data_IF_609723473680
#
_entry.id   IF_609723473680
#
_cell.length_a   1.000
_cell.length_b   1.000
_cell.length_c   1.000
_cell.angle_alpha   90.00
_cell.angle_beta   90.00
_cell.angle_gamma   90.00
#
_symmetry.space_group_name_H-M   'P 1'
#
loop_
_entity.id
_entity.type
_entity.pdbx_description
1 polymer ?
#
# COMPACT_ATOMS: atom_id res chain seq x y z
N UNK A 1 25.72 -18.28 -3.34
CA UNK A 1 25.18 -18.26 -4.86
C UNK A 1 23.89 -17.12 -4.55
N UNK A 2 23.84 -16.18 -5.66
CA UNK A 2 22.82 -15.07 -5.67
C UNK A 2 21.65 -15.90 -6.97
N UNK A 3 20.31 -15.53 -6.98
CA UNK A 3 19.70 -15.68 -7.60
C UNK A 3 18.48 -14.17 -7.52
N UNK A 4 18.83 -13.65 -9.21
CA UNK A 4 17.39 -12.92 -9.12
C UNK A 4 16.42 -13.30 -10.14
N UNK A 5 15.02 -13.19 -9.68
CA UNK A 5 14.08 -13.52 -10.59
C UNK A 5 12.93 -13.12 -10.83
N UNK A 6 12.02 -12.71 -12.09
CA UNK A 6 10.52 -12.31 -11.55
C UNK A 6 9.54 -13.65 -11.18
N UNK A 7 9.61 -13.83 -10.29
CA UNK A 7 8.45 -14.96 -10.07
C UNK A 7 7.61 -14.57 -8.75
N UNK A 8 6.40 -15.67 -9.28
CA UNK A 8 5.25 -15.15 -7.89
C UNK A 8 5.76 -16.69 -6.99
N UNK A 9 5.71 -16.24 -5.79
CA UNK A 9 5.73 -17.18 -4.21
C UNK A 9 3.97 -17.37 -3.73
N UNK A 10 3.57 -16.07 -4.30
CA UNK A 10 2.46 -16.13 -3.37
C UNK A 10 0.65 -17.15 -3.74
N UNK A 11 1.33 -17.65 -4.83
CA UNK A 11 -0.30 -18.44 -5.35
C UNK A 11 0.54 -19.35 -6.54
N UNK A 12 0.34 -21.01 -6.08
CA UNK A 12 1.39 -21.81 -6.76
C UNK A 12 -0.09 -22.25 -8.48
N UNK A 13 -0.69 -21.47 -8.30
CA UNK A 13 -1.80 -21.08 -9.58
C UNK A 13 -1.45 -20.03 -10.38
N UNK A 14 -0.83 -19.41 -10.23
CA UNK A 14 -0.44 -18.04 -10.98
C UNK A 14 -0.07 -17.93 -12.55
N UNK A 15 -0.41 -17.12 -12.91
CA UNK A 15 0.06 -17.06 -14.16
C UNK A 15 1.44 -16.63 -14.57
N UNK A 16 2.14 -15.92 -13.66
CA UNK A 16 2.97 -14.87 -13.54
C UNK A 16 4.63 -16.00 -13.13
N UNK A 17 4.43 -16.84 -13.79
CA UNK A 17 5.93 -17.67 -13.60
C UNK A 17 6.10 -18.17 -11.87
N UNK A 18 4.99 -18.97 -11.35
CA UNK A 18 5.18 -19.62 -9.97
C UNK A 18 6.31 -20.44 -9.44
N UNK A 19 6.50 -20.11 -8.32
CA UNK A 19 7.62 -20.28 -7.46
C UNK A 19 7.45 -20.87 -6.57
N UNK A 20 7.58 -22.52 -6.13
CA UNK A 20 7.40 -22.99 -4.79
C UNK A 20 8.59 -22.45 -3.64
N UNK A 21 8.56 -22.84 -2.55
CA UNK A 21 9.47 -22.86 -1.30
C UNK A 21 10.68 -23.91 -1.61
N UNK A 22 9.74 -24.98 -2.21
CA UNK A 22 10.60 -26.24 -2.60
C UNK A 22 11.62 -25.82 -3.54
N UNK A 23 11.45 -25.77 -4.36
CA UNK A 23 11.71 -25.54 -6.10
C UNK A 23 12.95 -24.08 -5.94
N UNK A 24 13.13 -23.48 -4.59
CA UNK A 24 13.77 -22.34 -4.64
C UNK A 24 14.82 -22.70 -3.83
N UNK A 25 14.44 -23.56 -2.79
CA UNK A 25 15.41 -24.18 -1.60
C UNK A 25 16.56 -25.41 -2.73
N UNK A 26 15.86 -25.82 -3.58
CA UNK A 26 16.64 -26.90 -4.83
C UNK A 26 17.86 -26.33 -5.29
N UNK A 27 17.89 -24.95 -5.09
CA UNK A 27 18.81 -24.52 -6.20
C UNK A 27 20.06 -23.67 -4.89
N UNK A 28 20.19 -24.26 -3.78
CA UNK A 28 21.04 -23.97 -3.38
C UNK A 28 21.45 -22.63 -3.42
N UNK A 29 20.99 -21.63 -3.40
CA UNK A 29 21.23 -20.47 -3.47
C UNK A 29 21.60 -19.94 -1.83
N UNK A 30 22.23 -18.95 -1.55
CA UNK A 30 22.22 -18.06 -0.34
C UNK A 30 21.01 -16.99 -0.40
N UNK A 31 20.85 -16.87 -1.19
CA UNK A 31 19.63 -15.34 -1.47
C UNK A 31 19.04 -15.33 -2.88
N UNK A 32 17.93 -15.05 -2.81
CA UNK A 32 17.10 -14.80 -3.78
C UNK A 32 16.61 -13.32 -3.89
N UNK A 33 16.60 -12.41 -4.77
CA UNK A 33 16.40 -11.12 -5.59
C UNK A 33 14.96 -11.48 -5.66
N UNK A 34 13.77 -11.28 -5.54
CA UNK A 34 12.30 -11.69 -6.22
C UNK A 34 11.65 -10.17 -6.59
N UNK A 35 11.46 -10.38 -8.17
CA UNK A 35 10.50 -9.28 -8.47
C UNK A 35 8.71 -9.63 -8.57
N UNK A 36 8.16 -9.00 -9.19
CA UNK A 36 6.74 -9.25 -9.37
C UNK A 36 5.65 -8.50 -8.11
N UNK A 37 6.09 -8.23 -7.12
CA UNK A 37 5.23 -7.73 -5.89
C UNK A 37 5.86 -6.80 -5.64
N UNK A 38 4.79 -5.58 -6.04
CA UNK A 38 5.29 -4.36 -5.58
C UNK A 38 4.92 -3.58 -4.66
N UNK A 39 4.51 -4.76 -3.73
CA UNK A 39 4.94 -4.36 -2.20
C UNK A 39 5.99 -5.10 -1.44
N UNK A 40 6.87 -4.14 -0.91
CA UNK A 40 8.06 -5.44 -0.94
C UNK A 40 7.66 -5.79 0.95
N UNK A 41 6.87 -5.27 1.73
CA UNK A 41 7.08 -5.20 3.02
C UNK A 41 6.50 -6.41 3.94
N UNK A 42 6.27 -7.18 3.43
CA UNK A 42 5.59 -8.42 4.14
C UNK A 42 6.19 -9.34 3.22
N UNK A 43 6.98 -9.72 2.22
CA UNK A 43 7.27 -10.66 1.55
C UNK A 43 8.68 -11.21 1.17
N UNK A 44 9.33 -11.30 2.52
CA UNK A 44 10.58 -11.53 3.16
C UNK A 44 10.30 -13.10 3.25
N UNK A 45 11.34 -14.46 3.36
CA UNK A 45 11.13 -15.34 3.99
C UNK A 45 12.46 -16.19 3.37
N UNK A 46 12.46 -17.50 4.05
CA UNK A 46 13.20 -18.33 4.09
C UNK A 46 12.46 -19.66 3.23
N UNK A 47 13.69 -20.31 2.17
CA UNK A 47 13.25 -21.17 1.84
C UNK A 47 14.96 -22.45 1.50
N UNK A 48 13.99 -23.26 2.79
CA UNK A 48 16.03 -23.90 3.23
C UNK A 48 16.88 -22.97 4.03
N UNK A 49 17.87 -23.48 3.13
CA UNK A 49 18.97 -22.36 3.73
C UNK A 49 18.77 -21.16 2.69
N UNK A 50 18.27 -20.26 1.86
CA UNK A 50 18.22 -19.58 1.07
C UNK A 50 17.06 -18.55 1.68
N UNK A 51 17.62 -17.29 2.05
CA UNK A 51 17.00 -16.14 2.09
C UNK A 51 16.06 -15.66 0.84
N UNK A 52 14.93 -14.87 1.00
CA UNK A 52 14.37 -14.24 -0.04
C UNK A 52 13.20 -12.96 0.30
N UNK A 53 13.42 -12.22 -0.63
CA UNK A 53 12.87 -10.64 -0.56
C UNK A 53 12.31 -10.33 -1.65
N UNK A 54 11.44 -9.88 -2.06
CA UNK A 54 10.68 -9.34 -3.20
C UNK A 54 11.16 -7.58 -3.14
N UNK A 55 11.77 -6.84 -3.87
CA UNK A 55 12.50 -5.70 -4.15
C UNK A 55 11.18 -4.86 -4.22
N UNK A 56 9.97 -4.83 -4.61
CA UNK A 56 8.88 -3.89 -4.40
C UNK A 56 8.84 -3.39 -5.69
N UNK A 57 8.26 -1.74 -5.94
CA UNK A 57 8.69 -1.50 -6.69
C UNK A 57 9.35 0.17 -6.02
N UNK A 58 10.05 0.98 -7.50
CA UNK A 58 10.66 2.43 -7.01
C UNK A 58 9.81 3.43 -6.68
N UNK A 59 8.64 3.49 -7.41
CA UNK A 59 8.14 4.59 -7.12
C UNK A 59 6.53 3.90 -7.59
N UNK A 60 5.74 3.83 -6.21
CA UNK A 60 4.06 3.98 -6.87
C UNK A 60 3.41 4.55 -7.77
N UNK A 61 2.88 4.20 -8.27
CA UNK A 61 2.08 4.45 -9.50
C UNK A 61 0.58 4.95 -9.82
N UNK A 62 0.02 4.00 -8.66
CA UNK A 62 -1.69 3.99 -8.28
C UNK A 62 -1.92 3.45 -6.61
N UNK A 63 -3.31 4.32 -6.22
CA UNK A 63 -3.24 3.74 -5.23
C UNK A 63 -3.33 2.19 -4.51
N UNK A 64 -3.07 1.82 -5.64
CA UNK A 64 -2.99 0.34 -5.29
C UNK A 64 -1.17 -0.09 -4.93
N UNK A 65 -0.48 0.85 -5.00
CA UNK A 65 0.81 0.74 -4.38
C UNK A 65 1.16 1.91 -3.77
N UNK A 66 0.26 2.10 -2.54
CA UNK A 66 0.02 2.94 -1.40
C UNK A 66 1.61 2.65 -0.39
N UNK A 67 1.88 4.10 0.11
CA UNK A 67 3.31 4.06 0.91
C UNK A 67 4.28 4.50 0.67
N UNK A 68 5.50 4.54 0.94
CA UNK A 68 6.66 4.25 0.24
C UNK A 68 7.32 3.04 -0.16
N UNK A 69 8.19 3.39 -1.37
CA UNK A 69 8.10 2.89 -2.30
C UNK A 69 9.72 3.06 -2.21
N UNK A 70 10.65 1.91 -2.96
CA UNK A 70 12.32 2.50 -2.89
C UNK A 70 12.81 0.81 -3.61
N UNK A 71 14.20 0.81 -2.85
CA UNK A 71 14.95 -0.18 -3.37
C UNK A 71 15.60 -1.29 -1.59
N UNK A 72 15.69 -2.43 -2.08
CA UNK A 72 16.13 -3.17 -0.86
C UNK A 72 17.69 -3.16 -1.40
N UNK A 73 18.64 -3.05 -0.11
CA UNK A 73 19.98 -3.15 -0.02
C UNK A 73 20.58 -4.37 0.89
N UNK A 74 21.01 -5.43 0.25
CA UNK A 74 20.79 -6.77 0.79
C UNK A 74 22.58 -7.11 1.14
N UNK A 75 22.63 -7.72 2.07
CA UNK A 75 24.51 -7.76 2.32
C UNK A 75 24.37 -9.59 2.89
N UNK A 76 24.72 -9.61 1.82
CA UNK A 76 25.22 -11.56 1.86
C UNK A 76 26.72 -11.90 2.70
N UNK A 77 26.57 -12.44 4.25
CA UNK A 77 27.58 -13.18 4.55
C UNK A 77 28.26 -14.12 4.53
N UNK A 78 29.02 -14.79 4.16
CA UNK A 78 29.40 -15.64 3.46
C UNK A 78 30.72 -16.54 4.80
N UNK A 79 30.66 -15.64 5.90
CA UNK A 79 32.00 -16.11 6.58
C UNK A 79 31.43 -17.27 7.89
N UNK A 80 30.36 -17.49 7.67
CA UNK A 80 29.70 -18.77 8.53
C UNK A 80 29.35 -20.11 7.54
N UNK A 81 28.76 -21.04 8.22
CA UNK A 81 28.49 -21.83 7.69
C UNK A 81 27.38 -22.11 7.00
N UNK A 82 26.09 -20.93 7.69
CA UNK A 82 25.12 -20.64 6.99
C UNK A 82 25.12 -19.02 6.56
N UNK A 83 25.22 -19.00 5.12
CA UNK A 83 25.18 -17.62 4.48
C UNK A 83 24.05 -16.85 5.18
N UNK A 84 23.98 -15.34 5.88
CA UNK A 84 23.17 -14.57 6.40
C UNK A 84 23.11 -13.48 5.59
N UNK A 85 21.89 -13.34 5.50
CA UNK A 85 21.26 -11.88 4.89
C UNK A 85 20.90 -11.14 5.45
N UNK A 86 21.35 -10.04 5.64
CA UNK A 86 20.47 -8.79 6.19
C UNK A 86 20.68 -8.19 5.10
N UNK A 87 18.56 -7.36 5.16
CA UNK A 87 18.31 -6.86 4.26
C UNK A 87 17.53 -5.58 4.82
N UNK A 88 18.15 -4.41 4.40
CA UNK A 88 17.56 -2.85 4.47
C UNK A 88 16.84 -2.09 3.19
N UNK A 89 15.66 -1.73 4.07
CA UNK A 89 15.05 -1.09 3.12
C UNK A 89 15.80 0.53 2.81
N UNK A 90 15.48 0.78 0.87
CA UNK A 90 16.20 2.33 1.23
C UNK A 90 14.90 3.16 0.61
N UNK A 91 14.37 4.39 1.17
CA UNK A 91 13.15 4.97 0.36
C UNK A 91 13.87 5.77 -0.53
N UNK A 92 13.29 5.73 -1.83
CA UNK A 92 13.72 6.42 -3.04
C UNK A 92 12.88 7.39 -3.49
N UNK A 93 11.14 6.62 -3.10
CA UNK A 93 10.03 7.62 -4.00
C UNK A 93 9.81 8.56 -3.06
N UNK A 94 9.64 10.05 -4.24
CA UNK A 94 9.76 11.44 -3.78
C UNK A 94 8.13 11.26 -3.53
N UNK A 95 7.22 11.08 -4.41
CA UNK A 95 5.61 10.70 -3.99
C UNK A 95 5.56 9.29 -3.17
N UNK A 96 4.32 9.93 -2.59
CA UNK A 96 3.77 8.66 -2.01
C UNK A 96 1.96 8.83 -2.39
N UNK A 97 1.17 7.43 -2.88
CA UNK A 97 -0.31 7.07 -2.61
C UNK A 97 -0.39 7.03 -1.09
N UNK A 98 -1.34 7.59 -0.89
CA UNK A 98 -2.49 7.10 0.31
C UNK A 98 -3.61 6.94 0.41
N UNK A 99 -4.06 5.73 0.63
CA UNK A 99 -5.83 5.75 0.36
C UNK A 99 -6.13 5.56 1.75
N UNK A 100 -7.36 6.01 2.17
CA UNK A 100 -7.48 6.85 3.57
C UNK A 100 -9.15 6.70 4.05
N UNK A 101 -9.61 5.56 4.87
CA UNK A 101 -10.89 5.90 4.94
C UNK A 101 -11.72 6.47 6.32
N UNK A 102 -12.29 6.81 6.42
CA UNK A 102 -12.43 8.12 7.36
C UNK A 102 -13.89 7.97 7.57
N UNK A 103 -14.48 7.60 8.83
CA UNK A 103 -15.88 7.56 9.36
C UNK A 103 -16.56 8.66 10.13
N UNK A 104 -17.82 9.19 9.05
CA UNK A 104 -18.15 10.22 8.98
C UNK A 104 -19.67 9.96 9.64
N UNK A 105 -19.92 9.01 10.33
CA UNK A 105 -21.19 8.82 10.84
C UNK A 105 -21.16 9.69 12.08
N UNK A 106 -22.57 10.48 11.98
CA UNK A 106 -23.45 11.28 12.62
C UNK A 106 -22.79 13.04 12.18
N UNK A 107 -22.54 13.18 11.24
CA UNK A 107 -21.74 14.66 10.78
C UNK A 107 -23.33 14.96 10.15
N UNK A 108 -23.19 16.49 10.43
CA UNK A 108 -24.72 17.41 10.39
C UNK A 108 -24.20 18.33 9.11
N UNK A 109 -22.96 18.62 8.70
CA UNK A 109 -22.48 19.77 8.20
C UNK A 109 -21.49 19.28 7.14
N UNK A 110 -21.10 19.57 6.12
CA UNK A 110 -19.70 19.52 5.42
C UNK A 110 -18.61 19.55 5.44
N UNK A 111 -18.89 20.80 6.96
CA UNK A 111 -17.37 21.19 8.05
C UNK A 111 -17.18 20.19 8.77
N UNK A 112 -17.88 19.36 9.25
CA UNK A 112 -17.59 18.30 10.55
C UNK A 112 -17.04 17.52 9.48
N UNK A 113 -17.35 17.10 8.44
CA UNK A 113 -16.69 16.38 7.18
C UNK A 113 -15.40 16.05 6.98
N UNK A 114 -14.99 17.98 6.77
CA UNK A 114 -14.02 18.25 5.94
C UNK A 114 -12.72 18.22 7.58
N UNK A 115 -13.26 18.42 8.41
CA UNK A 115 -12.45 18.48 9.63
C UNK A 115 -12.18 16.90 9.96
N UNK A 116 -13.15 15.99 9.91
CA UNK A 116 -12.93 14.85 10.06
C UNK A 116 -11.36 14.17 9.37
N UNK A 117 -11.87 14.88 7.63
CA UNK A 117 -10.71 14.56 6.64
C UNK A 117 -9.11 15.13 7.29
N UNK A 118 -9.34 16.37 7.57
CA UNK A 118 -8.46 17.29 7.71
C UNK A 118 -7.40 16.17 8.66
N UNK A 119 -8.02 16.10 9.82
CA UNK A 119 -7.41 15.07 11.04
C UNK A 119 -6.79 13.86 10.35
N UNK A 120 -7.68 12.77 9.88
CA UNK A 120 -7.13 11.70 9.47
C UNK A 120 -5.93 12.22 8.52
N UNK A 121 -5.71 12.94 7.67
CA UNK A 121 -4.82 13.48 6.67
C UNK A 121 -3.11 14.27 6.70
N UNK A 122 -3.34 14.33 8.32
CA UNK A 122 -2.42 15.44 9.01
C UNK A 122 -0.92 15.42 8.59
N UNK A 123 -0.96 14.43 8.30
CA UNK A 123 0.52 13.63 7.92
C UNK A 123 0.62 13.76 6.67
N UNK A 124 0.22 14.53 5.80
CA UNK A 124 0.40 14.21 4.02
C UNK A 124 0.66 15.39 3.56
N UNK A 125 1.41 15.64 2.90
CA UNK A 125 2.06 17.05 2.67
C UNK A 125 2.36 17.07 0.59
N UNK A 126 2.59 18.07 0.24
CA UNK A 126 2.83 18.39 -1.69
C UNK A 126 3.61 16.96 -2.27
N UNK A 127 3.88 16.69 -1.46
CA UNK A 127 4.42 15.09 -2.19
C UNK A 127 3.12 14.08 -1.88
N UNK A 128 2.50 14.00 -1.75
CA UNK A 128 1.18 13.16 -1.05
C UNK A 128 0.11 13.00 -1.92
N UNK A 129 -0.15 11.71 -2.63
CA UNK A 129 -1.17 11.92 -3.81
C UNK A 129 -2.39 10.81 -2.81
N UNK A 130 -3.42 12.04 -2.33
CA UNK A 130 -4.35 11.46 -1.19
C UNK A 130 -5.48 10.63 -1.84
N UNK A 131 -6.27 9.54 -1.75
CA UNK A 131 -7.51 9.16 -1.62
C UNK A 131 -7.99 9.11 -0.35
N UNK A 132 -9.03 10.05 -0.20
CA UNK A 132 -10.36 9.84 1.11
C UNK A 132 -11.37 8.92 0.69
N UNK A 133 -11.73 7.86 1.28
CA UNK A 133 -12.90 7.24 0.85
C UNK A 133 -13.99 7.43 2.69
N UNK A 134 -14.91 8.81 2.22
CA UNK A 134 -15.66 8.46 3.45
C UNK A 134 -16.98 7.47 3.58
N UNK A 135 -17.12 7.31 4.99
CA UNK A 135 -18.21 6.26 4.94
C UNK A 135 -18.92 6.34 6.04
N UNK A 136 -20.10 6.02 6.43
CA UNK A 136 -20.96 5.62 7.72
C UNK A 136 -22.47 6.56 7.30
N UNK A 137 -23.50 6.70 8.65
CA UNK A 137 -24.39 7.29 8.10
C UNK A 137 -24.46 8.69 8.99
N UNK A 138 -24.93 9.74 7.86
CA UNK A 138 -25.22 10.76 7.65
C UNK A 138 -26.23 11.13 7.84
N UNK A 139 -26.72 12.49 8.24
CA UNK A 139 -28.14 13.39 7.98
C UNK A 139 -28.59 13.68 6.60
N UNK A 140 -29.69 13.09 6.04
CA UNK A 140 -30.31 12.96 4.88
C UNK A 140 -30.37 14.76 4.48
N UNK A 141 -30.00 15.63 5.39
CA UNK A 141 -29.84 16.75 4.68
C UNK A 141 -28.99 17.19 3.99
N UNK A 142 -27.44 16.20 4.54
CA UNK A 142 -26.29 16.82 4.64
C UNK A 142 -25.50 16.46 2.75
N UNK A 143 -25.01 17.70 2.54
CA UNK A 143 -24.75 17.96 0.95
C UNK A 143 -23.41 17.64 1.29
N UNK A 144 -23.00 16.87 0.39
CA UNK A 144 -21.30 16.59 0.25
C UNK A 144 -21.08 16.87 -1.27
N UNK A 145 -19.93 17.79 -1.46
CA UNK A 145 -19.75 18.02 -2.68
C UNK A 145 -18.15 17.67 -2.78
N UNK A 146 -17.55 16.50 -3.18
CA UNK A 146 -16.29 16.74 -3.45
C UNK A 146 -15.40 17.37 -3.98
N UNK A 147 -15.82 18.33 -4.83
CA UNK A 147 -15.31 19.11 -5.15
C UNK A 147 -14.78 20.13 -4.38
N UNK A 148 -15.44 20.80 -3.74
CA UNK A 148 -15.69 21.71 -2.88
C UNK A 148 -14.85 21.47 -1.64
N UNK A 149 -14.66 20.06 -1.22
CA UNK A 149 -14.31 19.36 -0.02
C UNK A 149 -12.77 19.38 -0.39
N UNK A 150 -12.45 19.04 -1.39
CA UNK A 150 -11.04 18.99 -2.28
C UNK A 150 -10.35 20.66 -2.25
N UNK A 151 -11.33 21.52 -1.99
CA UNK A 151 -10.83 22.98 -2.55
C UNK A 151 -10.14 23.36 -0.72
N UNK A 152 -10.41 22.42 0.35
CA UNK A 152 -9.87 22.81 1.92
C UNK A 152 -8.25 22.23 1.34
N UNK A 153 -7.69 21.48 0.74
CA UNK A 153 -6.70 20.35 0.72
C UNK A 153 -5.45 21.62 0.02
N UNK A 154 -5.02 22.42 -0.90
CA UNK A 154 -4.31 22.55 -1.08
C UNK A 154 -2.50 22.60 -1.21
N UNK A 155 -2.67 22.00 0.17
CA UNK A 155 -1.17 21.95 0.97
C UNK A 155 -0.72 19.96 -0.10
N UNK A 156 -1.96 19.49 -0.27
CA UNK A 156 -1.53 17.98 -0.56
C UNK A 156 -1.06 17.68 -2.23
N UNK A 157 0.17 17.07 -2.91
CA UNK A 157 -0.09 16.90 -4.09
C UNK A 157 -1.30 16.79 -4.95
N UNK A 158 -1.85 15.70 -4.14
CA UNK A 158 -3.54 15.55 -5.20
C UNK A 158 -4.53 15.03 -3.97
N UNK A 159 -5.28 15.15 -4.02
CA UNK A 159 -6.70 14.82 -3.19
C UNK A 159 -7.89 14.60 -4.19
N UNK A 160 -8.00 13.47 -4.08
CA UNK A 160 -9.76 12.52 -4.27
C UNK A 160 -10.35 12.38 -3.41
N UNK A 161 -11.78 12.31 -3.25
CA UNK A 161 -12.85 12.13 -2.19
C UNK A 161 -13.66 10.97 -2.88
N UNK A 162 -14.27 9.60 -2.50
CA UNK A 162 -15.27 8.87 -3.12
C UNK A 162 -16.10 9.08 -1.42
N UNK A 163 -17.17 9.01 -2.02
CA UNK A 163 -18.41 9.09 -0.90
C UNK A 163 -19.06 7.83 -1.28
N UNK A 164 -18.75 6.85 0.12
CA UNK A 164 -19.96 6.20 0.04
C UNK A 164 -20.27 5.94 1.81
N UNK A 165 -20.97 7.13 1.85
CA UNK A 165 -21.85 7.48 3.43
C UNK A 165 -23.01 6.91 2.65
N UNK A 166 -24.09 6.60 3.64
CA UNK A 166 -25.67 6.26 3.61
C UNK A 166 -26.09 7.35 4.24
N UNK A 167 -27.18 8.07 3.62
CA UNK A 167 -28.29 8.84 4.21
C UNK A 167 -29.24 8.03 5.52
N UNK A 168 -29.60 9.01 6.32
CA UNK A 168 -30.58 8.46 7.99
C UNK A 168 -31.70 7.93 6.71
N UNK A 169 -32.52 6.95 7.17
CA UNK A 169 -33.50 6.53 6.48
C UNK A 169 -33.75 6.26 5.18
N UNK A 170 -32.34 5.61 4.40
CA UNK A 170 -31.86 5.14 2.82
C UNK A 170 -32.36 3.80 2.81
N UNK A 171 -33.21 3.38 4.04
CA UNK A 171 -32.67 1.96 3.95
C UNK A 171 -34.11 1.47 3.23
N UNK A 172 -34.94 2.52 3.17
CA UNK A 172 -36.35 1.79 3.19
C UNK A 172 -36.74 1.90 1.31
N UNK A 173 -35.57 1.86 0.42
CA UNK A 173 -35.88 2.04 -0.94
C UNK A 173 -35.73 0.50 -1.31
N UNK A 174 -35.44 -0.54 -0.82
CA UNK A 174 -34.54 -1.53 -1.30
C UNK A 174 -35.58 -3.17 -0.91
N UNK A 175 -36.85 -2.92 -1.39
CA UNK A 175 -38.17 -3.76 -1.54
C UNK A 175 -38.10 -3.73 -3.14
#
# INVERSE_FOLDING_TARGET
NLICAHADMTSPLSHSAPLSKDVLASFGADYAALGHIHNADNYRGEAGSCSYAYCGCLVGRSFDECGDKGALVVTVDKDSDSAKAAVRTMKFSRRRYEDISVDVTGSATSREVTDKIEDAISGADDETAVRVRIYGVTDSALVISPSVIAEAFPGVFSFTLKDETVPLGGADYLE
#
